data_IF_569495337854
#
_entry.id   IF_569495337854
#
_cell.length_a   1.000
_cell.length_b   1.000
_cell.length_c   1.000
_cell.angle_alpha   90.00
_cell.angle_beta   90.00
_cell.angle_gamma   90.00
#
_symmetry.space_group_name_H-M   'P 1'
#
loop_
_entity.id
_entity.type
_entity.pdbx_description
1 polymer ?
#
# COMPACT_ATOMS: atom_id res chain seq x y z
N UNK A 1 8.25 47.89 -3.66
CA UNK A 1 7.15 47.58 -3.95
C UNK A 1 6.76 45.96 -4.42
N UNK A 2 6.97 46.31 -5.80
CA UNK A 2 6.68 44.65 -6.22
C UNK A 2 7.73 43.67 -5.73
N UNK A 3 8.38 43.78 -5.27
CA UNK A 3 9.75 42.71 -4.58
C UNK A 3 9.28 42.41 -3.34
N UNK A 4 8.86 43.66 -2.72
CA UNK A 4 7.81 43.39 -1.49
C UNK A 4 6.58 42.37 -1.08
N UNK A 5 6.01 42.70 -2.33
CA UNK A 5 4.81 42.07 -2.78
C UNK A 5 5.32 40.55 -2.42
N UNK A 6 6.21 40.08 -3.33
CA UNK A 6 6.28 39.11 -3.59
C UNK A 6 6.81 38.37 -2.50
N UNK A 7 7.70 38.62 -1.39
CA UNK A 7 8.53 38.22 -0.25
C UNK A 7 7.68 38.10 0.63
N UNK A 8 6.25 38.96 0.62
CA UNK A 8 5.28 38.71 1.97
C UNK A 8 4.23 37.67 1.04
N UNK A 9 3.80 37.42 0.16
CA UNK A 9 3.59 36.24 -0.58
C UNK A 9 4.53 35.23 -0.33
N UNK A 10 5.41 35.18 -0.16
CA UNK A 10 6.25 33.97 -0.39
C UNK A 10 6.52 33.53 1.44
N UNK A 11 6.14 34.21 2.04
CA UNK A 11 6.26 34.62 3.30
C UNK A 11 5.02 33.87 3.88
N UNK A 12 4.32 34.25 3.12
CA UNK A 12 2.42 33.99 3.89
C UNK A 12 2.57 32.36 2.88
N UNK A 13 3.25 31.77 2.25
CA UNK A 13 3.13 30.46 1.22
C UNK A 13 4.29 29.80 1.83
N UNK A 14 4.98 30.12 2.72
CA UNK A 14 5.63 28.86 3.83
C UNK A 14 5.12 28.84 5.47
N UNK A 15 4.19 29.85 5.65
CA UNK A 15 3.66 29.81 6.86
C UNK A 15 2.50 28.41 6.56
N UNK A 16 1.95 28.78 5.32
CA UNK A 16 0.72 27.47 4.89
C UNK A 16 1.74 26.29 5.38
N UNK A 17 2.61 26.16 3.85
CA UNK A 17 3.43 24.95 4.40
C UNK A 17 3.79 24.31 5.53
N UNK A 18 3.77 25.30 6.51
CA UNK A 18 4.73 24.86 8.15
C UNK A 18 3.12 24.28 8.92
N UNK A 19 2.12 25.11 8.72
CA UNK A 19 1.06 24.76 8.75
C UNK A 19 0.25 23.55 8.44
N UNK A 20 0.53 22.91 7.10
CA UNK A 20 0.07 21.75 5.99
C UNK A 20 0.76 20.66 6.81
N UNK A 21 2.51 20.90 7.17
CA UNK A 21 3.35 19.81 7.79
C UNK A 21 2.84 19.40 9.57
N UNK A 22 2.52 20.35 9.89
CA UNK A 22 1.92 20.16 11.50
C UNK A 22 0.53 19.91 11.50
N UNK A 23 -0.46 19.47 10.13
CA UNK A 23 -1.70 19.41 10.35
C UNK A 23 -1.44 18.03 10.17
N UNK A 24 -0.53 17.46 8.80
CA UNK A 24 0.03 16.17 8.32
C UNK A 24 0.59 15.31 9.63
N UNK A 25 1.41 15.63 10.80
CA UNK A 25 2.30 15.35 11.46
C UNK A 25 0.97 14.99 12.90
N UNK A 26 -0.19 15.57 12.90
CA UNK A 26 -1.45 15.36 13.91
C UNK A 26 -1.84 14.42 13.58
N UNK A 27 -2.41 14.20 12.11
CA UNK A 27 -3.03 12.88 11.40
C UNK A 27 -2.17 11.96 11.83
N UNK A 28 -0.86 12.01 11.56
CA UNK A 28 -0.42 10.59 11.82
C UNK A 28 -0.05 10.14 12.94
N UNK A 29 -0.58 10.76 14.20
CA UNK A 29 -1.03 10.63 15.18
C UNK A 29 -1.76 9.24 15.36
N UNK A 30 -2.76 9.41 14.15
CA UNK A 30 -3.93 8.37 14.64
C UNK A 30 -3.61 7.73 13.16
N UNK A 31 -3.13 6.35 13.38
CA UNK A 31 -2.18 5.59 12.39
C UNK A 31 -4.47 4.62 12.38
N UNK A 32 -4.30 4.76 10.85
CA UNK A 32 -5.64 4.41 10.06
C UNK A 32 -4.73 2.85 9.55
N UNK A 33 -5.72 2.17 8.42
CA UNK A 33 -5.72 1.04 8.29
C UNK A 33 -5.82 1.63 6.89
N UNK A 34 -4.76 1.47 5.77
CA UNK A 34 -5.04 1.79 4.44
C UNK A 34 -5.94 1.06 3.73
N UNK A 35 -6.26 -0.30 4.41
CA UNK A 35 -7.23 -0.92 3.15
C UNK A 35 -7.99 -1.75 3.91
N UNK A 36 -8.86 -2.04 3.36
CA UNK A 36 -10.49 -2.71 4.25
C UNK A 36 -9.92 -4.48 4.32
N UNK A 37 -9.92 -5.10 5.24
CA UNK A 37 -9.56 -6.24 5.65
C UNK A 37 -9.44 -6.88 6.99
N UNK A 38 -9.29 -7.83 7.39
CA UNK A 38 -9.44 -8.82 8.71
C UNK A 38 -8.01 -8.25 9.66
N UNK A 39 -7.94 -7.59 10.34
CA UNK A 39 -6.82 -7.73 11.19
C UNK A 39 -6.08 -9.13 12.35
N UNK A 40 -5.34 -9.49 11.37
CA UNK A 40 -4.68 -10.21 11.91
C UNK A 40 -3.95 -9.83 13.91
N UNK A 41 -2.97 -10.60 14.23
CA UNK A 41 -2.59 -10.60 15.87
C UNK A 41 -2.19 -9.08 15.51
N UNK A 42 -2.19 -8.44 16.83
CA UNK A 42 -1.68 -7.33 16.84
C UNK A 42 -0.36 -7.59 17.20
N UNK A 43 0.96 -6.81 16.91
CA UNK A 43 2.59 -7.09 17.08
C UNK A 43 2.43 -5.83 19.20
N UNK A 44 1.89 -5.32 18.69
CA UNK A 44 2.10 -4.22 19.35
C UNK A 44 1.29 -3.87 20.48
N UNK A 45 1.96 -3.44 22.38
CA UNK A 45 1.29 -3.31 22.98
C UNK A 45 1.13 -1.64 23.41
N UNK A 46 0.30 -1.31 24.13
CA UNK A 46 -0.10 0.12 24.48
C UNK A 46 1.33 0.50 25.29
N UNK A 47 1.36 1.93 24.77
CA UNK A 47 2.67 2.07 25.70
C UNK A 47 4.32 1.66 25.24
N UNK A 48 4.44 0.72 24.22
CA UNK A 48 5.79 0.85 23.75
C UNK A 48 5.43 1.36 22.84
N UNK A 49 7.22 2.10 22.42
CA UNK A 49 7.77 3.21 21.50
C UNK A 49 7.40 2.73 20.00
N UNK A 50 6.91 2.95 19.52
CA UNK A 50 6.94 3.18 18.06
C UNK A 50 7.65 3.92 17.10
N UNK A 51 8.63 3.54 16.38
CA UNK A 51 8.87 4.23 15.20
C UNK A 51 8.88 4.59 13.75
N UNK A 52 9.03 5.10 13.33
CA UNK A 52 8.46 5.22 11.83
C UNK A 52 9.38 3.93 11.35
N UNK A 53 8.22 3.79 9.70
CA UNK A 53 9.04 2.41 9.18
C UNK A 53 9.03 1.27 9.27
N UNK A 54 9.72 1.21 11.06
CA UNK A 54 10.37 -0.05 11.38
C UNK A 54 9.64 -0.93 12.25
N UNK A 55 8.68 -0.32 12.87
CA UNK A 55 7.30 -1.11 13.70
C UNK A 55 6.36 -1.77 13.05
N UNK A 56 6.38 -2.91 12.54
CA UNK A 56 4.91 -3.63 11.95
C UNK A 56 4.08 -3.53 13.30
N UNK A 57 2.77 -2.52 12.69
CA UNK A 57 1.91 -2.72 14.24
C UNK A 57 0.94 -3.49 14.21
N UNK A 58 0.64 -3.92 12.95
CA UNK A 58 -0.31 -5.12 12.70
C UNK A 58 -0.63 -5.46 11.44
N UNK A 59 -0.52 -6.70 10.93
CA UNK A 59 -0.68 -7.15 9.61
C UNK A 59 -2.45 -6.95 9.38
N UNK A 60 -2.87 -6.66 8.29
CA UNK A 60 -4.08 -6.87 7.48
C UNK A 60 -4.07 -7.57 6.28
N UNK A 61 -4.85 -8.96 6.57
CA UNK A 61 -4.74 -9.69 5.45
C UNK A 61 -6.40 -9.69 5.02
N UNK A 62 -6.09 -9.48 3.55
CA UNK A 62 -7.24 -9.48 2.60
C UNK A 62 -7.78 -10.43 2.15
N UNK A 63 -8.92 -10.73 3.03
CA UNK A 63 -9.57 -12.56 2.38
C UNK A 63 -9.97 -12.63 1.17
N UNK A 64 -10.39 -11.75 0.04
CA UNK A 64 -10.94 -11.76 -1.11
C UNK A 64 -10.61 -10.20 -1.87
N UNK A 65 -9.25 -10.74 -2.99
CA UNK A 65 -9.53 -12.38 -3.41
C UNK A 65 -8.53 -12.97 -2.60
N UNK A 66 -8.47 -14.28 -3.01
CA UNK A 66 -7.37 -15.47 -2.71
C UNK A 66 -6.56 -15.93 -3.72
N UNK A 67 -5.61 -15.31 -3.78
CA UNK A 67 -4.34 -15.70 -5.20
C UNK A 67 -3.85 -17.04 -4.86
N UNK A 68 -4.27 -18.30 -5.60
CA UNK A 68 -3.42 -19.62 -5.85
C UNK A 68 -2.57 -19.40 -7.07
N UNK A 69 -1.29 -19.96 -6.29
CA UNK A 69 -0.43 -20.43 -7.51
C UNK A 69 -0.30 -21.74 -7.64
N UNK A 70 -0.24 -22.47 -8.55
CA UNK A 70 0.52 -23.98 -8.66
C UNK A 70 1.68 -24.17 -9.52
N UNK A 71 2.46 -24.62 -8.65
CA UNK A 71 3.59 -24.60 -9.74
C UNK A 71 3.51 -26.00 -10.35
N UNK A 72 3.96 -25.61 -11.98
CA UNK A 72 3.82 -26.72 -12.71
C UNK A 72 5.09 -26.80 -13.76
N UNK A 73 5.38 -28.33 -13.73
CA UNK A 73 6.35 -28.56 -14.58
C UNK A 73 6.35 -28.35 -15.66
N UNK A 74 7.13 -27.29 -16.49
CA UNK A 74 7.48 -26.42 -17.81
C UNK A 74 7.26 -27.96 -18.57
N UNK A 75 7.38 -28.85 -18.74
CA UNK A 75 7.53 -30.16 -19.61
C UNK A 75 5.94 -30.38 -19.93
N UNK A 76 5.25 -30.56 -19.10
CA UNK A 76 4.12 -31.23 -18.34
C UNK A 76 3.12 -30.00 -18.96
N UNK A 77 3.39 -28.55 -18.93
CA UNK A 77 2.43 -27.38 -19.34
C UNK A 77 2.75 -27.33 -21.26
N UNK A 78 3.93 -27.99 -21.57
CA UNK A 78 4.19 -27.78 -23.22
C UNK A 78 3.43 -29.23 -23.47
N UNK A 79 3.43 -30.45 -22.76
CA UNK A 79 2.66 -31.47 -23.04
C UNK A 79 1.31 -31.21 -23.57
N UNK A 80 0.66 -30.32 -22.49
CA UNK A 80 -0.74 -30.16 -22.09
C UNK A 80 -0.94 -29.29 -23.11
N UNK A 81 -0.50 -28.11 -23.28
CA UNK A 81 -0.47 -26.93 -24.52
C UNK A 81 -0.12 -27.66 -26.11
N UNK A 82 0.55 -28.28 -25.76
CA UNK A 82 0.39 -29.25 -26.90
C UNK A 82 -0.58 -30.09 -27.57
N UNK A 83 -1.40 -30.95 -26.75
CA UNK A 83 -2.41 -31.81 -26.50
C UNK A 83 -3.77 -30.92 -26.17
N UNK A 84 -3.40 -30.14 -26.24
CA UNK A 84 -5.01 -29.11 -25.86
C UNK A 84 -5.15 -28.23 -27.43
N UNK A 85 -4.52 -27.84 -27.65
CA UNK A 85 -4.23 -27.32 -29.31
C UNK A 85 -4.40 -28.62 -30.46
N UNK A 86 -4.03 -29.40 -30.54
CA UNK A 86 -4.71 -30.62 -31.33
C UNK A 86 -5.97 -31.16 -30.73
N UNK A 87 -6.88 -30.88 -29.88
CA UNK A 87 -8.12 -31.07 -29.25
C UNK A 87 -9.23 -29.95 -29.93
N UNK A 88 -8.99 -28.65 -29.78
CA UNK A 88 -9.42 -27.44 -30.42
C UNK A 88 -10.06 -26.91 -29.51
N UNK A 89 -9.83 -26.82 -28.20
CA UNK A 89 -10.74 -26.25 -27.32
C UNK A 89 -9.82 -24.51 -27.20
N UNK A 90 -10.38 -23.77 -27.83
CA UNK A 90 -10.24 -22.09 -27.04
C UNK A 90 -10.09 -22.32 -25.58
N UNK A 91 -8.30 -21.69 -25.35
CA UNK A 91 -8.01 -21.51 -24.15
C UNK A 91 -9.17 -20.42 -24.12
N UNK A 92 -9.78 -20.41 -22.83
CA UNK A 92 -10.86 -19.03 -22.23
C UNK A 92 -9.43 -19.16 -20.55
N UNK A 93 -9.26 -17.70 -20.89
CA UNK A 93 -8.30 -16.83 -19.67
C UNK A 93 -9.21 -16.86 -18.33
#
# INVERSE_FOLDING_TARGET
>A
RRREYLAAQAQMQGATAALTTASLNMEFTEIKAPLSGRIDRRLVSVGNLVQPDSTLLTTIVTRDPIDFYFDVDERLYFSYARDAMARGGSMQE
#
